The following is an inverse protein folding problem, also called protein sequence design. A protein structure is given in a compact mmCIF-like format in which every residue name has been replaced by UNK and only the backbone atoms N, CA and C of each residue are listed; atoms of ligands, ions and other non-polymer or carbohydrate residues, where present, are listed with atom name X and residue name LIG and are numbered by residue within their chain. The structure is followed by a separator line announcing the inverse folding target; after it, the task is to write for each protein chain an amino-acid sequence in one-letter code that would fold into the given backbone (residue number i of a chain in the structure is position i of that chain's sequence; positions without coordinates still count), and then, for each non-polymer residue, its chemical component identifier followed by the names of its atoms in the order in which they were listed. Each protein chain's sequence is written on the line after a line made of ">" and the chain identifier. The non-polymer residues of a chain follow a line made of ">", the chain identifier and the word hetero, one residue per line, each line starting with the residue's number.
data_IF_992916034044
#
_entry.id   IF_992916034044
#
_cell.length_a   1.000
_cell.length_b   1.000
_cell.length_c   1.000
_cell.angle_alpha   90.00
_cell.angle_beta   90.00
_cell.angle_gamma   90.00
#
_symmetry.space_group_name_H-M   'P 1'
#
loop_
_entity.id
_entity.type
_entity.pdbx_description
1 polymer ?
#
# COMPACT_ATOMS: atom_id res chain seq x y z
N UNK A 1 -15.75 -4.99 -17.47
CA UNK A 1 -14.56 -5.27 -16.32
C UNK A 1 -14.09 -6.39 -16.27
N UNK A 2 -14.55 -7.62 -16.56
CA UNK A 2 -13.88 -8.97 -16.49
C UNK A 2 -12.94 -9.12 -17.69
N UNK A 3 -13.39 -9.09 -18.65
CA UNK A 3 -12.60 -9.78 -19.84
C UNK A 3 -12.63 -8.35 -20.61
N UNK A 4 -12.39 -6.67 -20.58
CA UNK A 4 -11.94 -5.87 -20.95
C UNK A 4 -12.60 -5.79 -22.43
N UNK A 5 -13.69 -6.74 -22.98
CA UNK A 5 -14.55 -6.43 -24.01
C UNK A 5 -15.31 -5.34 -24.23
N UNK A 6 -15.71 -4.77 -25.11
CA UNK A 6 -16.46 -3.90 -25.31
C UNK A 6 -18.24 -3.71 -25.91
N UNK A 7 -18.04 -5.06 -26.33
CA UNK A 7 -19.41 -5.86 -26.69
C UNK A 7 -20.36 -6.06 -25.43
N UNK A 8 -20.49 -4.99 -24.62
CA UNK A 8 -21.81 -4.85 -23.76
C UNK A 8 -23.18 -4.44 -24.48
N UNK A 9 -23.98 -5.13 -23.19
CA UNK A 9 -25.32 -4.70 -23.60
C UNK A 9 -26.02 -3.97 -22.32
N UNK A 10 -27.38 -3.24 -22.38
CA UNK A 10 -27.87 -3.23 -21.19
C UNK A 10 -28.90 -4.27 -20.14
N UNK A 11 -28.81 -4.65 -19.09
CA UNK A 11 -29.17 -5.88 -18.75
C UNK A 11 -30.20 -5.42 -17.81
N UNK A 12 -31.22 -4.97 -17.62
CA UNK A 12 -32.07 -4.82 -16.44
C UNK A 12 -31.79 -3.71 -15.89
N UNK A 13 -32.13 -3.68 -14.52
CA UNK A 13 -31.66 -2.91 -13.12
C UNK A 13 -31.97 -3.82 -11.84
N UNK A 14 -30.88 -3.17 -11.10
CA UNK A 14 -31.12 -3.76 -10.22
C UNK A 14 -31.86 -3.59 -9.08
N UNK A 15 -32.23 -4.33 -8.02
CA UNK A 15 -33.41 -3.55 -6.64
C UNK A 15 -33.11 -2.40 -6.01
N UNK A 16 -32.21 -1.95 -6.37
CA UNK A 16 -31.91 -0.88 -6.26
C UNK A 16 -32.42 0.91 -7.34
N UNK A 17 -32.56 -0.06 -8.54
CA UNK A 17 -33.07 0.77 -9.67
C UNK A 17 -31.32 1.24 -10.34
N UNK A 18 -30.39 0.59 -10.03
CA UNK A 18 -28.94 0.69 -10.40
C UNK A 18 -29.10 -0.27 -12.28
N UNK A 19 -28.58 0.70 -12.91
CA UNK A 19 -28.55 0.12 -14.45
C UNK A 19 -27.35 -1.29 -14.05
N UNK A 20 -27.81 -2.44 -14.86
CA UNK A 20 -27.15 -3.65 -14.49
C UNK A 20 -26.42 -3.52 -16.37
N UNK A 21 -25.50 -4.44 -16.98
CA UNK A 21 -25.16 -4.21 -18.06
C UNK A 21 -24.42 -5.96 -18.43
N UNK A 22 -24.55 -6.65 -19.26
CA UNK A 22 -24.29 -7.92 -19.90
C UNK A 22 -22.82 -8.01 -20.67
N UNK A 23 -21.89 -8.62 -20.42
CA UNK A 23 -21.05 -8.83 -21.26
C UNK A 23 -21.44 -10.10 -22.56
N UNK A 24 -21.22 -9.80 -23.44
CA UNK A 24 -21.64 -11.30 -24.48
C UNK A 24 -20.52 -11.84 -24.68
N UNK A 25 -19.23 -11.67 -24.69
CA UNK A 25 -18.03 -12.20 -24.72
C UNK A 25 -18.20 -13.27 -23.37
N UNK A 26 -17.76 -12.61 -22.72
CA UNK A 26 -17.55 -13.42 -20.97
C UNK A 26 -18.98 -13.55 -20.03
N UNK A 27 -20.31 -13.37 -20.94
CA UNK A 27 -21.82 -13.41 -20.34
C UNK A 27 -21.66 -13.35 -18.73
N UNK A 28 -21.10 -12.63 -18.57
CA UNK A 28 -20.93 -12.09 -16.99
C UNK A 28 -21.63 -10.61 -16.99
N UNK A 29 -22.32 -10.27 -15.96
CA UNK A 29 -23.01 -8.73 -15.25
C UNK A 29 -21.92 -8.50 -14.56
N UNK A 30 -22.77 -7.00 -14.84
CA UNK A 30 -21.58 -5.94 -14.37
C UNK A 30 -22.24 -4.70 -13.82
N UNK A 31 -22.36 -3.54 -12.91
CA UNK A 31 -22.61 -2.58 -12.55
C UNK A 31 -21.80 -1.49 -12.90
N UNK A 32 -22.01 -0.15 -12.85
CA UNK A 32 -21.58 0.84 -12.60
C UNK A 32 -20.11 0.77 -11.40
N UNK A 33 -20.12 -0.06 -10.38
CA UNK A 33 -19.77 -0.10 -9.03
C UNK A 33 -18.88 -1.56 -9.19
N UNK A 34 -19.23 -1.62 -10.51
CA UNK A 34 -18.69 -3.01 -10.15
C UNK A 34 -16.87 -3.19 -10.36
N UNK A 35 -16.05 -3.90 -9.28
CA UNK A 35 -14.36 -3.58 -9.38
C UNK A 35 -14.37 -2.12 -8.81
N UNK A 36 -14.91 -1.42 -8.56
CA UNK A 36 -14.67 -0.52 -7.49
C UNK A 36 -14.64 -0.35 -6.13
N UNK A 37 -14.30 0.21 -4.98
CA UNK A 37 -14.12 -0.18 -3.90
C UNK A 37 -15.51 -0.38 -3.07
N UNK A 38 -16.74 0.59 -3.59
CA UNK A 38 -17.61 0.08 -3.25
C UNK A 38 -18.47 -0.77 -3.93
N UNK A 39 -17.78 -2.21 -4.60
CA UNK A 39 -17.84 -3.33 -5.14
C UNK A 39 -18.61 -4.26 -3.84
N UNK A 40 -19.86 -4.71 -3.75
CA UNK A 40 -20.42 -6.02 -3.15
C UNK A 40 -20.59 -5.18 -1.76
N UNK A 41 -20.23 -4.14 -2.06
CA UNK A 41 -21.37 -3.41 -0.26
C UNK A 41 -22.65 -3.19 -0.52
N UNK A 42 -23.05 -3.28 0.77
CA UNK A 42 -24.92 -3.48 1.13
C UNK A 42 -24.71 -1.56 2.09
N UNK A 43 -23.35 -1.70 2.40
CA UNK A 43 -23.69 -0.15 2.83
C UNK A 43 -23.61 0.99 2.33
N UNK A 44 -24.34 1.85 2.74
CA UNK A 44 -24.83 3.40 2.43
C UNK A 44 -23.38 4.34 1.69
N UNK A 45 -23.79 5.17 0.42
CA UNK A 45 -22.18 5.80 0.64
C UNK A 45 -21.52 6.63 0.87
N UNK A 46 -22.34 7.47 2.65
CA UNK A 46 -22.20 8.36 2.96
C UNK A 46 -21.47 7.80 4.37
N UNK A 47 -21.97 6.53 4.37
CA UNK A 47 -21.00 5.19 5.91
C UNK A 47 -19.58 5.59 4.85
N UNK A 48 -19.14 5.28 3.91
CA UNK A 48 -17.83 5.18 3.21
C UNK A 48 -17.03 6.78 3.25
N UNK A 49 -18.11 7.46 3.13
CA UNK A 49 -17.46 9.34 3.27
C UNK A 49 -17.05 9.07 5.10
N UNK A 50 -17.78 8.87 5.68
CA UNK A 50 -16.96 8.76 7.24
C UNK A 50 -16.30 8.26 7.60
N UNK A 51 -16.09 7.07 6.96
CA UNK A 51 -15.01 5.99 7.32
C UNK A 51 -13.69 6.29 6.42
N UNK A 52 -13.88 6.68 5.68
CA UNK A 52 -12.55 7.61 4.79
C UNK A 52 -11.73 8.49 5.73
N UNK A 53 -13.35 9.45 5.93
CA UNK A 53 -12.78 10.51 6.62
C UNK A 53 -12.05 10.27 7.99
N UNK A 54 -12.47 9.26 8.73
CA UNK A 54 -11.73 8.99 10.37
C UNK A 54 -10.63 8.14 9.64
N UNK A 55 -10.36 7.68 8.97
CA UNK A 55 -9.22 6.92 8.36
C UNK A 55 -7.92 8.04 8.03
N UNK A 56 -7.93 9.49 7.04
CA UNK A 56 -7.31 10.58 7.86
C UNK A 56 -7.41 11.05 8.60
N UNK A 57 -8.20 10.83 9.34
CA UNK A 57 -7.53 11.70 10.78
C UNK A 57 -6.69 10.99 11.56
N UNK A 58 -6.49 9.62 11.25
CA UNK A 58 -5.79 8.72 11.98
C UNK A 58 -6.64 7.49 13.25
N UNK A 59 -7.86 7.85 13.32
CA UNK A 59 -8.87 7.28 13.88
C UNK A 59 -8.19 5.97 14.19
N UNK A 60 -8.85 5.16 14.72
CA UNK A 60 -8.19 3.22 15.32
C UNK A 60 -9.28 3.18 14.71
N UNK A 61 -9.19 1.62 14.10
CA UNK A 61 -10.31 0.68 13.68
C UNK A 61 -11.43 0.47 14.22
N UNK A 62 -11.51 0.55 15.66
CA UNK A 62 -12.71 0.52 16.47
C UNK A 62 -13.56 2.13 16.47
N UNK A 63 -12.79 2.82 16.60
CA UNK A 63 -13.48 4.49 16.58
C UNK A 63 -13.74 4.58 14.90
N UNK A 64 -13.29 4.39 13.89
CA UNK A 64 -14.30 4.09 12.68
C UNK A 64 -14.93 3.29 12.19
N UNK A 65 -15.17 2.41 13.30
CA UNK A 65 -16.24 1.66 12.88
C UNK A 65 -17.19 2.24 13.65
N UNK A 66 -17.19 2.54 14.42
CA UNK A 66 -18.44 3.51 15.46
C UNK A 66 -18.70 4.35 14.40
N UNK A 67 -17.83 5.71 14.24
CA UNK A 67 -18.29 6.66 13.36
C UNK A 67 -18.83 6.20 12.02
N UNK A 68 -18.63 5.33 11.33
CA UNK A 68 -19.13 4.80 10.29
C UNK A 68 -20.72 3.82 10.69
N UNK A 69 -21.03 3.78 11.58
CA UNK A 69 -21.71 2.63 11.64
C UNK A 69 -21.57 1.57 11.64
N UNK A 70 -20.49 0.66 11.25
CA UNK A 70 -20.46 -0.41 10.97
C UNK A 70 -19.40 -1.40 11.92
N UNK A 71 -19.19 -2.84 11.79
CA UNK A 71 -18.57 -3.65 12.85
C UNK A 71 -17.17 -3.46 12.76
N UNK A 72 -16.22 -3.98 13.71
CA UNK A 72 -14.75 -3.57 13.65
C UNK A 72 -14.56 -4.63 12.35
N UNK A 73 -14.91 -6.03 12.57
CA UNK A 73 -14.35 -7.15 10.92
C UNK A 73 -14.16 -6.31 9.64
N UNK A 74 -15.52 -5.17 9.75
CA UNK A 74 -16.19 -4.58 8.61
C UNK A 74 -14.89 -3.65 8.17
N UNK A 75 -14.74 -2.99 9.62
CA UNK A 75 -14.02 -1.49 9.38
C UNK A 75 -12.22 -1.98 8.71
N UNK A 76 -11.86 -3.57 9.65
CA UNK A 76 -10.58 -3.82 9.13
C UNK A 76 -10.58 -4.27 7.12
N UNK A 77 -11.63 -5.22 7.05
CA UNK A 77 -11.93 -5.36 5.65
C UNK A 77 -11.61 -3.70 4.65
N UNK A 78 -12.73 -2.95 4.89
CA UNK A 78 -12.88 -1.41 4.32
C UNK A 78 -11.59 -0.55 4.51
N UNK A 79 -10.95 -1.08 5.55
CA UNK A 79 -9.31 -0.37 5.44
C UNK A 79 -8.39 -1.13 4.74
N UNK A 80 -8.20 -2.00 4.95
CA UNK A 80 -7.69 -3.05 3.69
C UNK A 80 -7.57 -2.22 1.96
N UNK A 81 -9.27 -2.54 1.56
CA UNK A 81 -9.35 -2.17 0.60
C UNK A 81 -9.22 -0.66 0.32
N UNK A 82 -9.84 0.01 0.90
CA UNK A 82 -9.52 1.84 0.73
C UNK A 82 -7.70 1.87 0.73
N UNK A 83 -7.09 1.21 1.57
CA UNK A 83 -5.06 1.16 1.35
C UNK A 83 -4.77 0.34 0.05
N UNK A 84 -5.31 -0.65 -0.50
CA UNK A 84 -5.05 -1.44 -1.55
C UNK A 84 -5.00 -0.27 -3.11
N UNK A 85 -6.33 0.85 -3.30
CA UNK A 85 -6.50 1.62 -3.78
C UNK A 85 -5.70 2.67 -3.92
N UNK A 86 -5.46 3.11 -2.65
CA UNK A 86 -4.45 4.19 -2.21
C UNK A 86 -3.04 3.37 -2.84
N UNK A 87 -2.47 2.57 -2.62
CA UNK A 87 -1.40 2.00 -3.02
C UNK A 87 -1.32 1.71 -4.53
N UNK A 88 -2.23 1.63 -5.48
CA UNK A 88 -2.64 0.98 -7.05
C UNK A 88 -2.62 3.12 -7.43
N UNK A 89 -3.24 3.70 -6.66
CA UNK A 89 -2.77 4.82 -7.11
C UNK A 89 -1.56 5.58 -6.87
N UNK A 90 -0.80 5.52 -5.83
CA UNK A 90 0.35 5.74 -5.29
C UNK A 90 1.72 5.08 -5.80
N UNK A 91 1.29 4.19 -6.75
CA UNK A 91 2.16 3.08 -7.88
C UNK A 91 3.46 4.27 -9.47
N UNK A 92 2.58 5.59 -8.81
CA UNK A 92 4.25 6.45 -9.45
C UNK A 92 5.50 5.83 -8.51
N UNK A 93 6.16 5.42 -9.77
CA UNK A 93 7.47 4.89 -9.86
C UNK A 93 8.45 6.55 -10.04
N UNK A 94 8.51 7.49 -9.02
CA UNK A 94 9.42 8.50 -9.43
C UNK A 94 10.73 8.28 -9.51
N UNK A 95 11.56 8.86 -10.33
CA UNK A 95 12.77 9.42 -10.91
C UNK A 95 12.94 10.54 -9.98
N UNK A 96 13.84 9.96 -8.56
CA UNK A 96 13.92 11.22 -7.61
C UNK A 96 15.45 12.02 -8.40
N UNK A 97 15.32 13.08 -8.36
CA UNK A 97 16.37 14.38 -8.40
C UNK A 97 16.90 15.24 -7.54
N UNK A 98 18.10 15.31 -8.10
CA UNK A 98 18.66 16.19 -7.22
C UNK A 98 19.98 15.45 -6.05
N UNK A 99 19.07 16.54 -4.63
CA UNK A 99 19.55 15.70 -3.19
C UNK A 99 18.45 14.61 -2.94
N UNK A 100 18.92 13.82 -2.40
CA UNK A 100 18.07 12.40 -2.22
C UNK A 100 18.65 11.94 -0.73
N UNK A 101 17.39 11.84 0.39
CA UNK A 101 17.70 11.48 1.59
C UNK A 101 17.38 10.36 1.61
N UNK A 102 18.05 9.35 1.97
CA UNK A 102 17.66 8.07 2.34
C UNK A 102 17.52 7.93 3.73
N UNK A 103 16.64 6.58 4.71
CA UNK A 103 16.11 5.94 6.04
C UNK A 103 15.52 4.76 5.63
N UNK A 104 15.89 4.43 7.15
CA UNK A 104 15.01 2.83 7.26
C UNK A 104 14.52 3.21 8.05
N UNK A 105 13.19 2.45 8.47
CA UNK A 105 12.59 2.10 9.66
C UNK A 105 12.17 0.68 9.98
N UNK A 106 12.63 -0.03 11.28
CA UNK A 106 12.74 -1.35 11.70
C UNK A 106 11.42 -1.71 12.34
N UNK A 107 10.33 -2.01 11.50
CA UNK A 107 9.00 -2.92 12.40
C UNK A 107 8.99 -4.17 12.38
N UNK A 108 8.57 -4.48 13.73
CA UNK A 108 7.90 -5.73 14.46
C UNK A 108 7.36 -6.19 13.42
N UNK A 109 7.57 -7.66 13.66
CA UNK A 109 6.78 -8.33 12.75
C UNK A 109 5.87 -8.76 13.94
N UNK A 110 4.61 -8.67 13.51
CA UNK A 110 3.45 -9.47 14.62
C UNK A 110 2.41 -10.18 14.21
N UNK A 111 2.63 -10.98 14.57
CA UNK A 111 1.40 -12.49 14.69
C UNK A 111 0.75 -12.42 15.62
N UNK A 112 -0.26 -11.28 15.68
CA UNK A 112 -1.35 -10.99 16.62
C UNK A 112 -2.26 -12.23 15.83
N UNK A 113 -2.71 -12.75 16.38
CA UNK A 113 -4.31 -13.74 16.09
C UNK A 113 -3.83 -15.14 15.82
N UNK A 114 -2.79 -15.08 15.72
CA UNK A 114 -2.27 -16.74 16.07
C UNK A 114 -2.11 -17.22 17.12
N UNK A 115 -2.55 -18.77 17.61
CA UNK A 115 -1.51 -19.49 18.70
C UNK A 115 -0.40 -19.89 18.62
N UNK A 116 0.18 -18.98 18.67
CA UNK A 116 1.96 -19.56 18.85
C UNK A 116 1.93 -20.27 20.22
N UNK A 117 2.42 -21.71 20.19
CA UNK A 117 2.96 -22.40 21.25
C UNK A 117 4.29 -22.07 22.07
N UNK A 118 4.48 -21.42 21.57
CA UNK A 118 6.03 -20.78 21.56
C UNK A 118 6.29 -19.44 21.33
N UNK A 119 5.91 -18.14 22.31
CA UNK A 119 5.92 -16.89 22.10
C UNK A 119 7.94 -16.77 22.02
N UNK A 120 8.19 -16.88 21.02
CA UNK A 120 9.80 -16.38 20.90
C UNK A 120 9.97 -14.69 21.50
N UNK A 121 10.88 -14.64 22.72
CA UNK A 121 10.75 -13.21 23.24
C UNK A 121 11.35 -12.50 22.18
N UNK A 122 11.11 -11.09 21.56
CA UNK A 122 11.11 -10.27 20.74
C UNK A 122 12.76 -9.80 21.09
N UNK A 123 13.40 -10.03 20.18
CA UNK A 123 14.94 -9.58 20.12
C UNK A 123 15.09 -8.06 19.89
N UNK A 124 16.26 -7.30 20.79
CA UNK A 124 16.41 -6.10 20.43
C UNK A 124 17.25 -5.82 19.37
N UNK A 125 17.46 -4.79 18.72
CA UNK A 125 18.37 -4.58 17.58
C UNK A 125 17.76 -5.17 16.49
N UNK A 126 18.36 -4.91 15.27
CA UNK A 126 18.01 -5.68 14.02
C UNK A 126 18.28 -7.11 13.85
N UNK A 127 17.05 -7.89 14.07
CA UNK A 127 16.41 -9.20 14.25
C UNK A 127 15.76 -9.37 13.11
N UNK A 128 16.24 -10.94 12.62
CA UNK A 128 15.42 -11.37 11.69
C UNK A 128 13.72 -11.25 11.82
N UNK A 129 13.03 -11.15 13.19
CA UNK A 129 12.01 -10.92 13.59
C UNK A 129 11.37 -9.31 13.35
N UNK A 130 11.75 -8.58 12.80
CA UNK A 130 11.96 -6.96 11.91
C UNK A 130 12.08 -6.85 10.40
N UNK A 131 11.14 -6.31 9.77
CA UNK A 131 10.81 -6.03 8.87
C UNK A 131 11.41 -4.82 8.38
N UNK A 132 12.40 -4.38 7.79
CA UNK A 132 12.34 -2.86 7.05
C UNK A 132 11.64 -2.35 6.20
N UNK A 133 11.74 -0.89 6.51
CA UNK A 133 10.94 0.07 5.48
C UNK A 133 11.92 0.55 5.06
N UNK A 134 12.40 0.84 3.74
CA UNK A 134 13.04 2.20 3.29
C UNK A 134 12.53 2.89 2.88
N UNK A 135 12.60 3.97 2.99
CA UNK A 135 12.79 5.61 2.39
C UNK A 135 13.34 6.00 1.67
N UNK A 136 13.30 6.94 0.55
CA UNK A 136 13.84 7.89 -0.18
C UNK A 136 12.90 9.27 -0.40
N UNK A 137 13.63 10.57 -0.40
CA UNK A 137 12.65 11.43 -0.26
C UNK A 137 13.47 12.59 -1.22
N UNK A 138 13.33 13.11 -2.09
CA UNK A 138 14.02 14.14 -2.70
C UNK A 138 13.77 15.25 -2.28
N UNK A 139 14.34 16.55 -2.80
CA UNK A 139 14.24 17.83 -2.45
C UNK A 139 12.53 18.41 -2.98
N UNK A 140 12.24 17.95 -3.65
CA UNK A 140 10.75 18.05 -4.15
C UNK A 140 10.05 17.25 -3.71
N UNK A 141 10.07 16.76 -2.94
CA UNK A 141 8.87 15.49 -1.93
C UNK A 141 8.82 14.87 -2.60
N UNK A 142 9.45 14.17 -3.83
CA UNK A 142 9.24 12.86 -4.83
C UNK A 142 9.58 11.41 -3.59
N UNK A 143 8.81 10.96 -3.37
CA UNK A 143 9.08 9.47 -2.58
C UNK A 143 8.61 8.26 -2.93
N UNK A 144 10.18 7.40 -2.65
CA UNK A 144 10.12 5.80 -2.51
C UNK A 144 10.12 5.44 -1.71
N UNK A 145 9.08 4.91 -1.37
CA UNK A 145 8.81 3.82 0.44
C UNK A 145 8.67 2.26 -0.35
N UNK A 146 9.20 1.17 0.03
CA UNK A 146 9.26 0.13 0.29
C UNK A 146 9.37 -0.66 1.52
N UNK A 147 8.79 -1.67 1.33
CA UNK A 147 9.04 -2.44 2.27
C UNK A 147 9.70 -3.68 1.92
N UNK A 148 11.31 -3.77 2.49
CA UNK A 148 12.07 -4.96 2.09
C UNK A 148 12.04 -6.07 2.96
N UNK A 149 12.86 -6.72 3.09
CA UNK A 149 12.96 -8.14 3.77
C UNK A 149 13.32 -7.85 5.11
N UNK A 150 13.03 -9.10 6.27
CA UNK A 150 13.33 -9.21 7.23
C UNK A 150 14.75 -9.00 7.97
N UNK A 151 15.00 -8.42 8.83
CA UNK A 151 16.47 -8.62 9.57
C UNK A 151 17.53 -7.46 9.03
N UNK A 152 18.70 -7.84 8.30
CA UNK A 152 19.67 -6.54 8.46
C UNK A 152 19.45 -6.54 6.65
N UNK A 153 19.54 -5.37 6.14
CA UNK A 153 18.94 -4.67 4.94
C UNK A 153 20.29 -4.34 4.44
N UNK A 154 20.77 -5.40 3.26
CA UNK A 154 21.93 -5.81 2.20
C UNK A 154 21.54 -4.67 1.20
N UNK A 155 23.22 -4.00 0.66
CA UNK A 155 23.19 -3.32 -0.54
C UNK A 155 22.71 -3.46 -1.87
N UNK A 156 22.72 -5.10 -2.04
CA UNK A 156 21.99 -5.36 -3.06
C UNK A 156 20.84 -5.29 -3.17
N UNK A 157 19.98 -5.43 -2.11
CA UNK A 157 18.69 -5.32 -1.89
C UNK A 157 18.25 -3.92 -2.00
N UNK A 158 19.06 -2.84 -1.61
CA UNK A 158 18.58 -1.65 -1.55
C UNK A 158 19.24 -1.23 -2.89
N UNK A 159 20.06 -1.48 -3.56
CA UNK A 159 20.37 -1.59 -5.35
C UNK A 159 18.68 -1.90 -6.05
N UNK A 160 18.33 -3.06 -6.14
CA UNK A 160 17.64 -3.49 -6.85
C UNK A 160 16.16 -2.33 -6.79
N UNK A 161 16.32 -2.37 -5.53
CA UNK A 161 14.85 -1.18 -5.29
C UNK A 161 15.14 0.56 -5.59
N UNK A 162 16.18 0.93 -5.47
CA UNK A 162 16.64 2.45 -6.25
C UNK A 162 17.47 2.34 -7.62
N UNK A 163 17.98 1.68 -8.04
CA UNK A 163 18.86 1.47 -9.36
C UNK A 163 17.60 2.23 -10.29
N UNK A 164 16.66 1.99 -10.50
CA UNK A 164 15.87 2.47 -11.64
C UNK A 164 15.10 4.13 -11.31
N UNK A 165 15.55 4.35 -9.50
CA UNK A 165 14.68 5.25 -9.48
C UNK A 165 15.77 6.81 -8.87
N UNK A 166 16.78 6.55 -8.51
CA UNK A 166 18.21 7.25 -8.33
C UNK A 166 19.34 7.38 -9.32
N UNK A 167 19.20 8.38 -10.26
CA UNK A 167 19.96 9.08 -11.11
C UNK A 167 21.68 9.25 -10.63
N UNK A 168 22.38 8.68 -11.57
CA UNK A 168 23.84 9.18 -10.65
C UNK A 168 24.37 10.36 -10.88
N UNK A 169 23.22 11.18 -11.49
CA UNK A 169 23.50 12.76 -11.10
C UNK A 169 23.18 13.02 -10.14
N UNK A 170 22.18 12.54 -8.64
CA UNK A 170 21.79 12.77 -7.65
C UNK A 170 23.16 12.73 -6.54
N UNK A 171 22.94 13.92 -5.76
CA UNK A 171 23.51 13.56 -4.24
C UNK A 171 22.68 13.01 -3.38
N UNK A 172 23.31 11.72 -2.76
CA UNK A 172 22.71 11.02 -1.97
C UNK A 172 22.88 11.36 0.01
N UNK A 173 22.29 11.48 0.75
CA UNK A 173 22.51 11.63 1.75
C UNK A 173 22.04 10.69 2.49
N UNK A 174 22.49 9.83 3.90
CA UNK A 174 22.08 9.01 4.67
C UNK A 174 22.43 8.40 5.79
N UNK A 175 22.58 8.57 6.47
CA UNK A 175 23.04 7.67 7.96
C UNK A 175 24.45 6.92 7.91
N UNK A 176 25.29 6.78 8.75
CA UNK A 176 26.29 5.93 8.23
C UNK A 176 26.48 4.26 8.17
N UNK A 177 25.24 4.11 7.98
CA UNK A 177 25.08 2.69 7.53
C UNK A 177 25.96 2.43 6.27
N UNK A 178 26.76 1.15 6.72
CA UNK A 178 27.24 0.55 5.20
C UNK A 178 26.89 -0.24 4.52
N UNK A 179 25.56 -0.26 4.77
CA UNK A 179 24.70 -0.85 3.34
C UNK A 179 24.34 0.38 2.69
N UNK A 180 24.60 1.53 2.76
CA UNK A 180 24.41 2.97 1.88
C UNK A 180 25.99 3.09 1.23
N UNK A 181 26.55 3.09 2.18
CA UNK A 181 27.94 3.10 1.58
C UNK A 181 28.17 2.40 0.06
N UNK A 182 27.95 1.33 -0.20
CA UNK A 182 28.22 0.00 -0.84
C UNK A 182 26.60 0.41 -2.09
N UNK A 183 25.62 1.41 -1.35
CA UNK A 183 24.99 1.45 -2.66
C UNK A 183 24.96 2.70 -3.23
N UNK A 184 25.60 3.91 -2.79
CA UNK A 184 26.57 4.63 -3.42
C UNK A 184 26.96 4.18 -4.63
N UNK A 185 28.30 3.46 -4.16
CA UNK A 185 28.98 2.65 -4.83
C UNK A 185 28.67 2.25 -5.76
N UNK A 186 27.23 1.53 -6.05
CA UNK A 186 26.64 1.21 -7.22
C UNK A 186 25.65 1.77 -7.82
N UNK A 187 25.52 2.77 -7.34
CA UNK A 187 24.77 3.80 -8.27
C UNK A 187 25.54 4.93 -8.99
N UNK A 188 26.45 4.88 -8.61
CA UNK A 188 27.91 5.78 -9.09
C UNK A 188 27.83 7.41 -8.63
N UNK A 189 26.59 7.36 -7.20
CA UNK A 189 26.20 8.84 -6.66
C UNK A 189 27.56 9.52 -6.05
N UNK A 190 27.35 10.28 -5.49
CA UNK A 190 27.92 11.29 -4.48
C UNK A 190 26.98 11.85 -3.12
#
# INVERSE_FOLDING_TARGET
>A
PHCQSKHIIKYGKDNKGNQRYLCKECSKTFSSITGSLLSYTKKQPYQWFEYIQSLFNGDTLARSADIAGISEPTSLLWRHKILSVLADLTHDNPVLSDTVYLDEKLNVVTHSGKHMENKEKQKRGMSSQKRNIVCAIDQHNNKVIQVSETGRIHSKELYKIYKDKIPSTCQVVSDSLRSYHKLMKYLRVK
#
